data_IF_774230857864
#
_entry.id   IF_774230857864
#
_cell.length_a   1.000
_cell.length_b   1.000
_cell.length_c   1.000
_cell.angle_alpha   90.00
_cell.angle_beta   90.00
_cell.angle_gamma   90.00
#
_symmetry.space_group_name_H-M   'P 1'
#
loop_
_entity.id
_entity.type
_entity.pdbx_description
1 polymer ?
#
# COMPACT_ATOMS: atom_id res chain seq x y z
N UNK A 1 43.45 -1.36 43.86
CA UNK A 1 41.70 -1.41 43.61
C UNK A 1 40.83 -1.82 45.15
N UNK A 2 40.44 -0.70 45.83
CA UNK A 2 39.58 -0.71 46.81
C UNK A 2 38.68 -2.36 46.95
N UNK A 3 37.82 -2.59 47.88
CA UNK A 3 36.80 -3.74 47.99
C UNK A 3 35.53 -2.98 47.79
N UNK A 4 35.77 -1.34 48.04
CA UNK A 4 34.34 -0.66 47.61
C UNK A 4 34.33 -0.72 45.85
N UNK A 5 35.70 -0.28 45.23
CA UNK A 5 35.27 -0.37 43.98
C UNK A 5 35.65 -1.57 42.88
N UNK A 6 35.48 -2.66 43.63
CA UNK A 6 34.95 -4.81 42.81
C UNK A 6 33.66 -4.43 43.56
N UNK A 7 33.00 -3.52 45.06
CA UNK A 7 32.11 -3.79 45.08
C UNK A 7 30.98 -3.35 43.88
N UNK A 8 31.37 -2.33 44.11
CA UNK A 8 30.68 -1.22 42.89
C UNK A 8 31.09 -1.71 41.02
N UNK A 9 31.95 -1.95 40.89
CA UNK A 9 32.37 -2.63 39.78
C UNK A 9 31.34 -4.03 39.79
N UNK A 10 31.26 -4.92 40.15
CA UNK A 10 30.08 -6.05 39.52
C UNK A 10 28.88 -5.50 40.30
N UNK A 11 28.26 -4.59 41.04
CA UNK A 11 26.93 -4.06 41.12
C UNK A 11 26.37 -3.71 40.03
N UNK A 12 27.65 -2.37 39.24
CA UNK A 12 27.09 -2.59 37.73
C UNK A 12 26.99 -3.42 36.92
N UNK A 13 27.52 -4.38 36.87
CA UNK A 13 27.89 -5.30 35.67
C UNK A 13 26.53 -6.32 36.06
N UNK A 14 26.45 -6.27 37.37
CA UNK A 14 25.14 -7.04 37.57
C UNK A 14 23.73 -6.43 37.03
N UNK A 15 23.78 -5.04 37.17
CA UNK A 15 22.62 -4.67 36.77
C UNK A 15 22.48 -4.17 35.22
N UNK A 16 23.76 -4.11 34.70
CA UNK A 16 23.47 -4.66 32.99
C UNK A 16 23.10 -5.78 32.65
N UNK A 17 23.47 -7.15 33.02
CA UNK A 17 23.16 -8.27 32.63
C UNK A 17 21.64 -8.55 33.01
N UNK A 18 21.03 -7.75 33.78
CA UNK A 18 19.84 -7.99 34.66
C UNK A 18 19.00 -7.14 33.03
N UNK A 19 19.34 -5.76 32.82
CA UNK A 19 18.67 -4.90 32.15
C UNK A 19 18.92 -5.83 30.59
N UNK A 20 19.67 -6.54 30.21
CA UNK A 20 20.04 -7.41 29.28
C UNK A 20 18.68 -8.29 29.03
N UNK A 21 18.56 -9.09 30.03
CA UNK A 21 17.96 -9.96 30.17
C UNK A 21 16.20 -9.97 30.06
N UNK A 22 15.78 -8.67 30.71
CA UNK A 22 14.82 -8.23 30.73
C UNK A 22 14.38 -7.53 29.69
N UNK A 23 15.24 -7.15 28.51
CA UNK A 23 14.87 -6.25 27.33
C UNK A 23 14.36 -7.69 26.46
N UNK A 24 15.51 -9.00 26.35
CA UNK A 24 15.51 -10.40 26.02
C UNK A 24 13.87 -11.11 26.36
N UNK A 25 13.54 -11.08 27.47
CA UNK A 25 12.21 -11.76 27.43
C UNK A 25 11.34 -10.79 27.07
N UNK A 26 11.14 -9.16 27.23
CA UNK A 26 9.98 -8.48 26.50
C UNK A 26 10.17 -8.66 25.50
N UNK A 27 11.01 -8.67 24.46
CA UNK A 27 11.11 -9.00 23.13
C UNK A 27 10.59 -10.28 22.60
N UNK A 28 10.71 -11.57 23.59
CA UNK A 28 10.84 -12.48 23.47
C UNK A 28 8.46 -12.87 23.70
N UNK A 29 8.23 -12.37 24.79
CA UNK A 29 7.24 -12.01 24.55
C UNK A 29 6.38 -11.49 23.75
N UNK A 30 7.02 -10.32 23.27
CA UNK A 30 6.48 -9.54 21.69
C UNK A 30 6.08 -10.60 21.06
N UNK A 31 7.22 -11.08 20.63
CA UNK A 31 7.37 -12.34 19.36
C UNK A 31 6.55 -13.49 20.08
N UNK A 32 5.84 -14.35 20.71
CA UNK A 32 5.29 -15.32 20.62
C UNK A 32 3.55 -15.13 21.74
N UNK A 33 3.58 -13.77 21.92
CA UNK A 33 2.00 -13.45 22.22
C UNK A 33 1.39 -12.61 21.29
N UNK A 34 1.60 -12.53 19.99
CA UNK A 34 0.86 -12.60 19.05
C UNK A 34 1.08 -13.22 17.75
N UNK A 35 0.51 -14.33 17.73
CA UNK A 35 -0.25 -14.67 16.08
C UNK A 35 -0.95 -13.83 15.57
N UNK A 36 -0.29 -13.02 14.85
CA UNK A 36 -1.06 -12.47 14.15
C UNK A 36 -2.19 -13.41 13.60
N UNK A 37 -3.10 -13.54 13.89
CA UNK A 37 -4.49 -14.30 13.73
C UNK A 37 -4.69 -13.21 11.97
N UNK A 38 -4.34 -13.29 11.38
CA UNK A 38 -4.65 -12.66 10.06
C UNK A 38 -5.99 -13.28 9.78
N UNK A 39 -6.91 -13.09 10.28
CA UNK A 39 -8.54 -13.98 9.70
C UNK A 39 -8.49 -13.13 8.89
N UNK A 40 -8.26 -14.09 7.31
CA UNK A 40 -8.13 -13.59 6.08
C UNK A 40 -9.57 -12.85 5.33
N UNK A 41 -10.23 -13.49 5.68
CA UNK A 41 -11.76 -12.73 4.85
C UNK A 41 -12.32 -12.08 5.94
N UNK A 42 -11.70 -11.04 6.60
CA UNK A 42 -12.08 -9.84 7.15
C UNK A 42 -11.29 -8.78 6.82
N UNK A 43 -10.06 -9.16 6.35
CA UNK A 43 -9.19 -7.80 6.51
C UNK A 43 -9.62 -7.23 4.83
N UNK A 44 -9.28 -5.78 5.42
CA UNK A 44 -9.72 -4.87 4.15
C UNK A 44 -8.94 -5.41 3.02
N UNK A 45 -7.76 -5.51 3.24
CA UNK A 45 -6.57 -5.25 2.46
C UNK A 45 -7.09 -6.48 1.47
N UNK A 46 -7.67 -7.91 1.80
CA UNK A 46 -7.92 -9.03 1.38
C UNK A 46 -8.79 -8.87 0.03
N UNK A 47 -10.33 -8.18 0.15
CA UNK A 47 -11.32 -7.61 -0.34
C UNK A 47 -11.12 -6.38 -1.28
N UNK A 48 -10.10 -5.62 -0.38
CA UNK A 48 -8.94 -4.22 -1.78
C UNK A 48 -8.37 -5.39 -2.63
N UNK A 49 -7.72 -6.18 -2.61
CA UNK A 49 -7.07 -7.16 -3.47
C UNK A 49 -7.83 -7.72 -4.59
N UNK A 50 -8.72 -8.52 -4.12
CA UNK A 50 -9.96 -9.23 -4.85
C UNK A 50 -10.15 -8.23 -6.02
N UNK A 51 -10.58 -6.84 -5.73
CA UNK A 51 -10.98 -5.66 -6.79
C UNK A 51 -10.40 -6.05 -8.23
N UNK A 52 -8.83 -6.36 -8.09
CA UNK A 52 -8.19 -5.79 -8.80
C UNK A 52 -7.28 -7.15 -9.34
N UNK A 53 -8.23 -8.27 -9.38
CA UNK A 53 -7.62 -9.68 -9.42
C UNK A 53 -7.92 -9.83 -11.32
N UNK A 54 -8.60 -9.29 -11.99
CA UNK A 54 -8.81 -9.24 -13.54
C UNK A 54 -8.09 -8.24 -13.89
N UNK A 55 -7.68 -6.99 -13.39
CA UNK A 55 -6.93 -6.07 -13.95
C UNK A 55 -5.33 -6.66 -13.91
N UNK A 56 -4.86 -7.17 -12.66
CA UNK A 56 -3.90 -7.97 -12.92
C UNK A 56 -3.56 -8.81 -14.37
N UNK A 57 -4.73 -9.34 -14.35
CA UNK A 57 -4.87 -10.93 -15.44
C UNK A 57 -4.29 -9.64 -16.28
N UNK A 58 -4.95 -8.95 -16.93
CA UNK A 58 -5.40 -7.99 -18.25
C UNK A 58 -3.92 -7.36 -18.53
N UNK A 59 -2.97 -6.86 -16.79
CA UNK A 59 -1.95 -6.20 -17.58
C UNK A 59 -0.61 -6.80 -17.84
N UNK A 60 -0.66 -6.36 -19.46
CA UNK A 60 0.93 -7.04 -19.86
C UNK A 60 2.35 -6.79 -18.72
N UNK A 61 2.19 -5.90 -18.13
CA UNK A 61 4.02 -6.18 -17.75
C UNK A 61 3.53 -6.45 -15.53
N UNK A 62 4.52 -7.02 -15.69
CA UNK A 62 4.97 -7.59 -14.73
C UNK A 62 5.94 -6.60 -13.18
N UNK A 63 6.72 -5.62 -13.73
CA UNK A 63 7.36 -4.80 -13.25
C UNK A 63 7.90 -3.68 -13.97
N UNK A 64 8.12 -2.74 -13.30
CA UNK A 64 8.33 -1.26 -13.78
C UNK A 64 7.28 -0.46 -12.81
N UNK A 65 6.72 1.01 -13.67
CA UNK A 65 5.44 1.63 -13.78
C UNK A 65 4.66 1.79 -13.64
N UNK A 66 3.68 1.77 -13.29
CA UNK A 66 2.03 2.41 -13.32
C UNK A 66 1.60 3.58 -12.77
N UNK A 67 0.40 4.00 -13.37
CA UNK A 67 -0.17 5.42 -13.09
C UNK A 67 -1.06 4.64 -12.46
N UNK A 68 -1.60 5.91 -11.39
CA UNK A 68 -3.12 5.76 -11.15
C UNK A 68 -3.98 6.85 -10.93
N UNK A 69 -4.92 6.48 -11.34
CA UNK A 69 -5.98 7.44 -11.31
C UNK A 69 -6.87 7.14 -10.19
N UNK A 70 -7.87 8.26 -9.50
CA UNK A 70 -8.44 8.08 -8.53
C UNK A 70 -9.65 9.38 -8.69
N UNK A 71 -10.52 9.01 -7.81
CA UNK A 71 -12.03 10.05 -8.15
C UNK A 71 -10.97 11.44 -7.49
N UNK A 72 -10.09 11.53 -7.14
CA UNK A 72 -9.42 12.91 -6.63
C UNK A 72 -8.99 13.81 -8.06
N UNK A 73 -8.36 12.70 -9.42
CA UNK A 73 -8.27 13.22 -10.39
C UNK A 73 -9.30 13.52 -11.18
N UNK A 74 -10.53 14.07 -10.48
CA UNK A 74 -11.70 14.08 -11.21
C UNK A 74 -12.34 15.32 -10.61
N UNK A 75 -12.32 16.37 -11.56
CA UNK A 75 -12.87 17.97 -10.94
C UNK A 75 -14.24 18.15 -10.12
N UNK A 76 -14.28 18.69 -9.53
CA UNK A 76 -15.88 18.54 -8.75
C UNK A 76 -16.48 17.70 -7.96
N UNK A 77 -15.61 16.28 -7.83
CA UNK A 77 -15.65 15.26 -7.09
C UNK A 77 -15.40 15.75 -5.34
N UNK A 78 -16.00 15.92 -4.49
CA UNK A 78 -15.57 15.52 -3.28
C UNK A 78 -14.95 14.12 -2.44
N UNK A 79 -14.15 13.98 -1.95
CA UNK A 79 -13.26 13.01 -1.62
C UNK A 79 -12.49 12.99 -0.52
N UNK A 80 -12.82 12.10 0.58
CA UNK A 80 -11.53 12.63 1.66
C UNK A 80 -10.78 12.16 1.49
N UNK A 81 -9.59 13.12 1.87
CA UNK A 81 -8.47 13.24 2.08
C UNK A 81 -7.38 11.81 2.46
N UNK A 82 -7.88 11.81 3.64
CA UNK A 82 -7.66 10.60 4.31
C UNK A 82 -8.00 9.15 3.55
N UNK A 83 -8.91 8.72 3.02
CA UNK A 83 -10.00 7.71 1.93
C UNK A 83 -8.86 7.41 1.04
N UNK A 84 -8.58 8.53 0.34
CA UNK A 84 -7.59 8.47 -1.10
C UNK A 84 -6.43 8.26 -0.63
N UNK A 85 -5.59 8.73 0.32
CA UNK A 85 -4.27 8.13 1.05
C UNK A 85 -4.38 6.18 1.30
N UNK A 86 -5.53 6.26 2.09
CA UNK A 86 -5.77 4.14 2.10
C UNK A 86 -5.42 3.61 1.25
N UNK A 87 -6.74 4.75 0.60
CA UNK A 87 -7.33 3.34 -1.12
C UNK A 87 -5.70 3.54 -2.37
N UNK A 88 -4.70 5.01 -1.83
CA UNK A 88 -3.76 4.96 -2.94
C UNK A 88 -2.51 3.57 -2.45
N UNK A 89 -2.28 3.31 -1.08
CA UNK A 89 -1.93 2.60 -0.42
C UNK A 89 -2.13 1.25 -0.65
N UNK A 90 -3.19 0.65 -0.24
CA UNK A 90 -3.97 -0.60 -0.48
C UNK A 90 -3.75 -1.03 -2.11
N UNK A 91 -3.81 0.10 -2.78
CA UNK A 91 -3.84 -0.38 -4.50
C UNK A 91 -2.01 -0.64 -4.68
N UNK A 92 -1.24 -0.15 -4.24
CA UNK A 92 0.12 -0.11 -4.65
C UNK A 92 0.60 -1.18 -3.64
N UNK A 93 -0.06 -1.43 -2.79
CA UNK A 93 0.19 -2.97 -2.23
C UNK A 93 -0.19 -4.21 -2.74
N UNK A 94 -1.30 -4.08 -3.46
CA UNK A 94 -1.80 -5.11 -4.38
C UNK A 94 -0.82 -5.04 -5.69
N UNK A 95 -0.62 -4.09 -6.14
CA UNK A 95 0.14 -4.14 -7.38
C UNK A 95 1.77 -4.40 -7.15
N UNK A 96 2.50 -4.47 -5.84
CA UNK A 96 3.81 -5.23 -5.60
C UNK A 96 4.09 -6.20 -6.67
N UNK A 97 5.11 -6.35 -7.52
CA UNK A 97 6.02 -5.40 -7.16
C UNK A 97 6.53 -4.32 -8.32
N UNK A 98 4.91 -3.83 -9.13
CA UNK A 98 5.09 -2.33 -9.73
C UNK A 98 5.17 -1.40 -8.89
N UNK A 99 5.84 -0.21 -9.22
CA UNK A 99 5.74 0.76 -8.33
C UNK A 99 4.74 1.80 -9.09
N UNK A 100 3.93 2.24 -8.14
CA UNK A 100 2.44 2.83 -8.27
C UNK A 100 3.10 4.51 -8.60
N UNK A 101 2.42 5.32 -9.28
CA UNK A 101 2.77 6.90 -9.30
C UNK A 101 0.98 7.20 -9.93
N UNK A 102 0.99 8.74 -8.92
CA UNK A 102 -0.55 9.29 -9.00
C UNK A 102 -0.19 10.02 -10.48
N UNK A 103 -1.77 9.43 -11.29
CA UNK A 103 -1.86 10.02 -12.67
C UNK A 103 -0.97 9.54 -13.75
N UNK A 104 -1.38 9.84 -14.78
CA UNK A 104 -1.46 9.01 -16.45
C UNK A 104 0.31 9.53 -16.37
N UNK A 105 0.37 8.56 -15.50
CA UNK A 105 2.45 8.96 -15.66
C UNK A 105 3.13 7.66 -16.19
N UNK A 106 2.35 6.56 -17.22
CA UNK A 106 3.13 5.40 -17.63
C UNK A 106 2.30 4.96 -18.63
N UNK A 107 2.89 4.15 -19.60
CA UNK A 107 1.81 3.76 -20.51
C UNK A 107 0.66 3.05 -20.03
N UNK A 108 0.80 2.50 -19.03
CA UNK A 108 -0.18 1.32 -18.90
C UNK A 108 -0.51 2.26 -17.12
N UNK A 109 -1.53 2.15 -17.10
CA UNK A 109 -2.50 2.64 -15.27
C UNK A 109 -3.77 2.05 -15.18
N UNK A 110 -3.91 2.39 -13.63
CA UNK A 110 -5.22 1.61 -13.03
C UNK A 110 -5.79 3.09 -13.20
N UNK A 111 -7.31 2.81 -13.16
CA UNK A 111 -8.10 3.82 -12.69
C UNK A 111 -8.93 3.41 -12.05
N UNK A 112 -9.08 3.66 -10.21
CA UNK A 112 -10.20 3.42 -9.45
C UNK A 112 -11.52 4.08 -9.69
N UNK A 113 -12.70 4.09 -10.19
CA UNK A 113 -13.24 5.70 -10.78
C UNK A 113 -14.85 4.71 -10.80
N UNK A 114 -15.92 5.70 -10.27
CA UNK A 114 -17.47 5.11 -9.66
C UNK A 114 -17.79 5.74 -11.56
N UNK A 115 -18.58 5.43 -12.33
CA UNK A 115 -19.03 4.79 -13.83
C UNK A 115 -19.27 6.81 -13.60
N UNK A 116 -19.78 7.63 -12.98
CA UNK A 116 -20.16 8.95 -13.40
C UNK A 116 -18.88 9.43 -13.75
N UNK A 117 -17.63 9.56 -12.64
CA UNK A 117 -16.43 10.00 -12.52
C UNK A 117 -15.57 9.72 -13.58
N UNK A 118 -15.71 8.54 -13.97
CA UNK A 118 -14.60 7.60 -15.53
C UNK A 118 -15.11 8.77 -16.37
N UNK A 119 -16.75 8.87 -16.63
CA UNK A 119 -17.09 9.82 -18.15
C UNK A 119 -16.92 11.15 -18.09
N UNK A 120 -17.10 12.03 -16.48
CA UNK A 120 -16.39 12.72 -16.75
C UNK A 120 -14.79 13.12 -16.95
N UNK A 121 -14.07 12.33 -16.04
CA UNK A 121 -12.54 11.94 -16.50
C UNK A 121 -11.82 11.73 -17.38
N UNK A 122 -12.67 10.87 -18.52
CA UNK A 122 -12.45 10.63 -19.98
C UNK A 122 -12.55 11.89 -20.92
N UNK A 123 -13.61 12.88 -20.87
CA UNK A 123 -14.43 13.84 -21.56
C UNK A 123 -12.59 15.11 -20.96
N UNK A 124 -12.40 15.00 -19.83
CA UNK A 124 -11.01 15.85 -19.86
C UNK A 124 -10.03 15.53 -20.36
N UNK A 125 -9.54 14.31 -20.43
CA UNK A 125 -8.99 13.70 -21.10
C UNK A 125 -8.91 13.39 -22.62
N UNK A 126 -9.61 13.84 -23.32
CA UNK A 126 -10.25 13.40 -24.19
C UNK A 126 -8.76 13.65 -25.80
N UNK A 127 -8.26 14.60 -25.28
CA UNK A 127 -7.00 14.43 -26.39
C UNK A 127 -5.98 13.63 -26.22
N UNK A 128 -6.11 12.95 -25.37
CA UNK A 128 -4.79 11.98 -25.28
C UNK A 128 -5.70 10.69 -25.68
N UNK A 129 -4.62 10.16 -26.79
CA UNK A 129 -4.95 8.94 -27.34
C UNK A 129 -4.96 7.53 -26.02
N UNK A 130 -6.28 7.18 -25.64
CA UNK A 130 -6.70 6.37 -24.49
C UNK A 130 -7.08 5.83 -24.65
N UNK A 131 -6.91 4.28 -24.25
CA UNK A 131 -8.16 2.66 -24.85
C UNK A 131 -8.15 2.67 -22.97
N UNK A 132 -9.42 2.27 -22.56
CA UNK A 132 -10.19 2.45 -21.62
C UNK A 132 -10.88 0.91 -21.50
N UNK A 133 -10.37 -0.11 -20.54
CA UNK A 133 -10.85 -1.32 -20.83
C UNK A 133 -11.25 -1.56 -18.96
N UNK A 134 -12.92 -1.54 -19.06
CA UNK A 134 -12.93 -2.05 -17.83
C UNK A 134 -12.85 -3.48 -16.93
N UNK A 135 -12.32 -3.78 -16.01
CA UNK A 135 -12.11 -4.87 -15.14
C UNK A 135 -13.32 -5.33 -14.10
N UNK A 136 -14.07 -4.27 -13.97
CA UNK A 136 -15.34 -4.84 -13.13
C UNK A 136 -15.09 -4.20 -11.80
N UNK A 137 -16.19 -3.89 -11.02
CA UNK A 137 -16.31 -2.95 -9.63
C UNK A 137 -14.99 -1.92 -9.31
N UNK A 138 -15.61 -0.89 -10.72
CA UNK A 138 -15.43 0.47 -10.57
C UNK A 138 -13.60 0.28 -10.92
N UNK A 139 -12.75 -0.52 -11.54
CA UNK A 139 -11.70 -0.85 -11.99
C UNK A 139 -11.70 -0.92 -13.49
N UNK A 140 -10.33 -0.16 -13.67
CA UNK A 140 -10.30 0.28 -15.27
C UNK A 140 -8.76 0.23 -15.54
N UNK A 141 -8.47 -0.43 -16.20
CA UNK A 141 -6.85 -0.22 -17.26
C UNK A 141 -7.20 0.86 -18.11
N UNK A 142 -6.27 1.49 -17.88
CA UNK A 142 -6.30 3.01 -18.89
C UNK A 142 -4.66 2.67 -19.50
N UNK A 143 -4.51 2.24 -21.37
CA UNK A 143 -3.83 2.22 -21.82
C UNK A 143 -3.54 3.45 -22.71
N UNK A 144 -2.23 4.16 -22.65
CA UNK A 144 -1.85 5.21 -23.03
C UNK A 144 -1.19 4.92 -24.65
N UNK A 145 -1.91 4.86 -25.59
CA UNK A 145 -1.23 4.97 -26.82
C UNK A 145 -0.50 5.79 -27.13
N UNK A 146 0.81 5.43 -27.56
CA UNK A 146 2.23 5.94 -28.32
C UNK A 146 1.62 7.21 -29.38
N UNK A 147 1.99 8.32 -28.80
CA UNK A 147 1.98 9.43 -29.75
C UNK A 147 2.98 9.29 -31.05
#
# INVERSE_FOLDING_TARGET
>A
MSIVEQIKLNVRRAFVVLMVALSLVSTIKHLTATPIEVNKNNVAVVKWEERFIYAKQLLPINRGIIGYISEWDVPGVEYDEWDQEIEFLLTRYSFAPLVLVRGIKAEWNIAVLKPNSLTNWSQLNANQSLEIISTGNGVYLVHKLGD
#
